data_IF_612986175029
#
_entry.id   IF_612986175029
#
_cell.length_a   1.000
_cell.length_b   1.000
_cell.length_c   1.000
_cell.angle_alpha   90.00
_cell.angle_beta   90.00
_cell.angle_gamma   90.00
#
_symmetry.space_group_name_H-M   'P 1'
#
loop_
_entity.id
_entity.type
_entity.pdbx_description
1 polymer ?
#
# COMPACT_ATOMS: atom_id res chain seq x y z
N UNK A 1 -36.35 -58.08 24.06
CA UNK A 1 -36.29 -56.50 24.43
C UNK A 1 -37.53 -55.89 25.01
N UNK A 2 -36.81 -55.42 26.72
CA UNK A 2 -37.97 -55.23 28.01
C UNK A 2 -37.55 -53.89 27.80
N UNK A 3 -38.44 -52.58 28.00
CA UNK A 3 -38.44 -51.49 27.59
C UNK A 3 -38.55 -50.95 29.44
N UNK A 4 -38.04 -50.39 29.89
CA UNK A 4 -38.27 -49.84 31.18
C UNK A 4 -38.20 -48.34 31.17
N UNK A 5 -40.09 -47.73 31.25
CA UNK A 5 -40.08 -46.24 31.15
C UNK A 5 -41.03 -46.21 32.86
N UNK A 6 -40.52 -45.18 33.76
CA UNK A 6 -41.03 -44.36 34.74
C UNK A 6 -40.34 -43.01 34.42
N UNK A 7 -40.79 -42.11 33.90
CA UNK A 7 -41.76 -41.27 34.55
C UNK A 7 -40.84 -40.03 35.84
N UNK A 8 -41.19 -38.96 36.34
CA UNK A 8 -42.08 -38.47 36.38
C UNK A 8 -41.56 -36.92 37.00
N UNK A 9 -42.24 -35.93 35.89
CA UNK A 9 -43.64 -34.94 37.16
C UNK A 9 -43.48 -33.52 36.17
N UNK A 10 -44.33 -33.24 35.43
CA UNK A 10 -46.21 -32.98 35.83
C UNK A 10 -45.80 -31.22 36.33
N UNK A 11 -47.05 -30.56 35.93
CA UNK A 11 -47.48 -28.96 36.00
C UNK A 11 -47.89 -28.16 34.93
N UNK A 12 -48.27 -28.12 34.09
CA UNK A 12 -50.13 -27.51 34.19
C UNK A 12 -50.51 -26.71 34.71
N UNK A 13 -51.03 -25.67 33.27
CA UNK A 13 -52.68 -24.82 33.70
C UNK A 13 -51.74 -23.28 33.33
N UNK A 14 -51.70 -22.56 32.46
CA UNK A 14 -53.12 -21.92 32.72
C UNK A 14 -53.21 -21.01 31.47
N UNK A 15 -54.72 -20.83 30.76
CA UNK A 15 -55.38 -20.36 29.59
C UNK A 15 -56.69 -19.05 30.26
N UNK A 16 -57.08 -17.92 30.17
CA UNK A 16 -56.86 -17.32 28.97
C UNK A 16 -56.84 -15.74 29.02
N UNK A 17 -56.69 -14.83 28.34
CA UNK A 17 -57.42 -13.36 28.47
C UNK A 17 -56.75 -12.63 27.72
N UNK A 18 -57.79 -11.94 27.36
CA UNK A 18 -58.09 -10.20 26.04
C UNK A 18 -56.83 -10.04 24.81
N UNK A 19 -57.00 -9.95 23.66
CA UNK A 19 -56.56 -8.80 22.92
C UNK A 19 -56.68 -7.11 23.66
N UNK A 20 -55.64 -6.42 23.83
CA UNK A 20 -55.53 -5.30 23.32
C UNK A 20 -54.84 -4.60 22.59
N UNK A 21 -54.85 -4.11 21.51
CA UNK A 21 -54.00 -2.99 20.35
C UNK A 21 -52.62 -2.44 21.26
N UNK A 22 -51.79 -1.90 20.18
CA UNK A 22 -50.86 -1.28 19.89
C UNK A 22 -49.84 -1.75 21.15
N UNK A 23 -48.77 -2.35 20.31
CA UNK A 23 -47.49 -1.84 19.99
C UNK A 23 -46.75 -2.88 19.20
N UNK A 24 -46.21 -2.29 18.14
CA UNK A 24 -45.33 -2.18 16.97
C UNK A 24 -43.99 -2.82 17.47
N UNK A 25 -43.81 -3.38 17.92
CA UNK A 25 -42.15 -3.92 18.93
C UNK A 25 -41.73 -4.37 17.69
N UNK A 26 -41.37 -3.59 16.22
CA UNK A 26 -40.45 -3.94 15.14
C UNK A 26 -38.98 -4.71 15.99
N UNK A 27 -39.20 -5.81 16.63
CA UNK A 27 -37.14 -5.68 16.75
C UNK A 27 -36.78 -6.34 15.25
N UNK A 28 -36.14 -5.15 13.92
CA UNK A 28 -35.39 -5.29 13.09
C UNK A 28 -34.28 -5.87 14.32
N UNK A 29 -33.90 -7.27 13.70
CA UNK A 29 -32.56 -8.21 14.01
C UNK A 29 -31.43 -6.69 13.55
N UNK A 30 -30.38 -6.24 13.88
CA UNK A 30 -29.42 -5.13 14.03
C UNK A 30 -28.52 -6.16 12.57
N UNK A 31 -29.03 -5.58 11.28
CA UNK A 31 -27.99 -6.00 10.41
C UNK A 31 -26.64 -5.47 11.14
N UNK A 32 -25.67 -6.04 10.92
CA UNK A 32 -23.97 -5.60 10.95
C UNK A 32 -23.76 -5.67 9.41
N UNK A 33 -24.21 -4.87 8.81
CA UNK A 33 -23.63 -4.41 7.51
C UNK A 33 -21.62 -3.43 7.67
N UNK A 34 -21.88 -2.99 8.64
CA UNK A 34 -20.90 -1.32 8.55
C UNK A 34 -19.60 -1.68 8.67
N UNK A 35 -19.50 -2.77 9.49
CA UNK A 35 -18.41 -3.81 9.24
C UNK A 35 -17.17 -3.97 7.82
N UNK A 36 -17.95 -4.90 7.02
CA UNK A 36 -17.54 -5.44 5.81
C UNK A 36 -17.42 -3.85 5.29
N UNK A 37 -18.50 -3.09 4.81
CA UNK A 37 -18.10 -1.91 3.72
C UNK A 37 -16.95 -0.99 4.29
N UNK A 38 -16.70 -1.20 5.68
CA UNK A 38 -15.41 -0.45 6.20
C UNK A 38 -14.06 -0.91 5.62
N UNK A 39 -14.08 -2.15 6.17
CA UNK A 39 -12.85 -3.46 5.52
C UNK A 39 -12.60 -2.99 3.98
N UNK A 40 -13.71 -3.25 3.11
CA UNK A 40 -13.41 -3.25 1.70
C UNK A 40 -13.14 -1.64 1.20
N UNK A 41 -13.53 -0.52 1.72
CA UNK A 41 -12.97 0.90 1.67
C UNK A 41 -11.28 1.00 2.33
N UNK A 42 -11.33 0.68 3.36
CA UNK A 42 -9.93 0.61 3.44
C UNK A 42 -8.80 -0.58 2.60
N UNK A 43 -9.38 -1.62 2.34
CA UNK A 43 -8.57 -2.32 0.93
C UNK A 43 -8.51 -1.08 0.06
N UNK A 44 -9.60 -1.18 -0.69
CA UNK A 44 -9.64 -0.17 -1.75
C UNK A 44 -8.71 1.32 -2.03
N UNK A 45 -8.37 1.66 -0.68
CA UNK A 45 -7.56 3.15 -0.71
C UNK A 45 -6.11 2.76 -0.53
N UNK A 46 -5.68 1.40 0.41
CA UNK A 46 -4.48 0.84 0.19
C UNK A 46 -4.20 0.46 -1.03
N UNK A 47 -4.74 -0.16 -2.37
CA UNK A 47 -4.70 -0.68 -3.02
C UNK A 47 -4.58 0.96 -4.46
N UNK A 48 -5.28 1.71 -4.16
CA UNK A 48 -5.12 3.31 -4.85
C UNK A 48 -4.23 3.73 -4.64
N UNK A 49 -3.85 4.05 -3.33
CA UNK A 49 -2.45 4.38 -2.93
C UNK A 49 -1.27 3.76 -3.12
N UNK A 50 -1.19 2.62 -3.56
CA UNK A 50 -0.37 1.68 -3.58
C UNK A 50 0.37 2.30 -5.62
N UNK A 51 -0.92 2.20 -6.35
CA UNK A 51 -1.18 2.37 -7.64
C UNK A 51 -0.37 3.89 -7.87
N UNK A 52 -1.04 4.70 -6.83
CA UNK A 52 -0.39 6.03 -7.14
C UNK A 52 0.94 6.26 -6.51
N UNK A 53 1.89 5.41 -5.27
CA UNK A 53 3.15 5.14 -5.65
C UNK A 53 3.66 5.11 -6.55
N UNK A 54 3.26 3.76 -7.65
CA UNK A 54 4.43 3.42 -8.68
C UNK A 54 4.58 4.12 -9.22
N UNK A 55 3.30 4.78 -10.01
CA UNK A 55 3.17 5.59 -11.28
C UNK A 55 4.02 6.77 -10.40
N UNK A 56 4.15 7.36 -9.50
CA UNK A 56 5.10 8.48 -8.91
C UNK A 56 6.40 8.27 -8.68
N UNK A 57 6.61 6.61 -8.57
CA UNK A 57 7.95 6.19 -8.35
C UNK A 57 8.53 6.18 -9.31
N UNK A 58 7.67 5.49 -10.89
CA UNK A 58 8.04 6.10 -12.46
C UNK A 58 8.90 7.15 -12.75
N UNK A 59 7.78 7.98 -12.73
CA UNK A 59 8.12 8.92 -12.83
C UNK A 59 9.25 9.88 -12.25
N UNK A 60 9.89 9.59 -10.81
CA UNK A 60 10.80 9.82 -10.56
C UNK A 60 12.59 9.12 -11.01
N UNK A 61 12.50 8.03 -10.92
CA UNK A 61 13.45 7.38 -12.13
C UNK A 61 13.49 7.76 -13.47
N UNK A 62 12.48 8.50 -14.08
CA UNK A 62 12.45 8.78 -15.97
C UNK A 62 13.18 10.15 -15.25
N UNK A 63 12.62 10.90 -14.61
CA UNK A 63 13.20 12.08 -13.98
C UNK A 63 14.77 11.95 -14.23
N UNK A 64 15.15 11.11 -12.98
CA UNK A 64 16.41 11.10 -12.64
C UNK A 64 17.50 10.53 -13.82
N UNK A 65 16.54 9.82 -14.60
CA UNK A 65 17.59 9.15 -16.16
C UNK A 65 17.83 10.20 -16.60
N UNK A 66 17.15 11.29 -17.15
CA UNK A 66 17.09 12.33 -18.26
C UNK A 66 18.28 13.56 -17.18
N UNK A 67 18.09 13.87 -15.52
CA UNK A 67 19.16 14.25 -15.12
C UNK A 67 20.84 13.90 -15.55
N UNK A 68 20.80 12.25 -15.26
CA UNK A 68 21.90 12.46 -15.39
C UNK A 68 22.64 12.08 -17.10
N UNK A 69 21.73 11.57 -17.82
CA UNK A 69 21.94 11.80 -19.12
C UNK A 69 22.94 13.32 -19.48
N UNK A 70 22.01 14.00 -18.93
CA UNK A 70 22.20 15.66 -19.19
C UNK A 70 23.37 15.90 -18.67
N UNK A 71 23.56 15.50 -17.96
CA UNK A 71 24.98 15.88 -16.95
C UNK A 71 26.23 14.87 -17.68
N UNK A 72 26.25 13.54 -17.68
CA UNK A 72 26.94 12.93 -19.30
C UNK A 72 27.07 13.75 -20.21
N UNK A 73 26.34 14.43 -21.01
CA UNK A 73 26.48 15.35 -22.17
C UNK A 73 27.25 16.46 -21.63
N UNK A 74 27.62 16.73 -21.03
CA UNK A 74 28.53 17.85 -20.47
C UNK A 74 30.04 17.42 -19.96
N UNK A 75 30.07 16.03 -19.93
CA UNK A 75 31.47 15.47 -19.70
C UNK A 75 32.19 16.24 -21.33
N UNK A 76 31.44 16.07 -22.02
CA UNK A 76 32.38 16.47 -23.49
C UNK A 76 32.59 18.13 -23.57
N UNK A 77 32.30 18.86 -22.75
CA UNK A 77 32.15 19.87 -22.77
C UNK A 77 33.74 20.57 -22.53
N UNK A 78 34.75 21.00 -23.56
CA UNK A 78 36.05 21.63 -23.06
C UNK A 78 36.13 22.70 -22.05
N UNK A 79 35.20 23.11 -21.81
CA UNK A 79 35.07 24.55 -20.82
C UNK A 79 34.78 24.12 -19.54
N UNK A 80 33.99 22.71 -18.93
CA UNK A 80 33.93 21.91 -18.19
C UNK A 80 35.32 21.72 -16.59
N UNK A 81 35.22 22.67 -15.58
CA UNK A 81 35.95 22.81 -14.64
C UNK A 81 36.61 21.28 -14.01
N UNK A 82 35.02 20.58 -13.84
CA UNK A 82 35.36 19.63 -12.71
C UNK A 82 34.76 18.33 -13.51
N UNK A 83 35.21 17.79 -14.71
CA UNK A 83 35.19 16.29 -15.58
C UNK A 83 35.02 15.33 -14.52
N UNK A 84 36.18 15.36 -13.61
CA UNK A 84 36.69 13.81 -12.96
C UNK A 84 35.95 13.81 -12.23
N UNK A 85 35.29 15.05 -11.15
CA UNK A 85 34.57 15.13 -9.96
C UNK A 85 33.03 14.69 -10.85
N UNK A 86 32.54 15.35 -11.67
CA UNK A 86 31.30 15.26 -12.36
C UNK A 86 30.96 13.61 -12.88
N UNK A 87 32.14 12.54 -13.40
CA UNK A 87 31.92 11.21 -13.71
C UNK A 87 31.87 10.64 -12.46
N UNK A 88 32.44 10.97 -11.15
CA UNK A 88 32.10 10.12 -10.30
C UNK A 88 30.67 10.33 -9.38
N UNK A 89 30.41 11.81 -9.74
CA UNK A 89 28.67 11.84 -9.48
C UNK A 89 27.59 11.51 -10.34
N UNK A 90 27.96 11.00 -11.51
CA UNK A 90 27.48 10.41 -12.67
C UNK A 90 27.52 8.94 -12.12
N UNK A 91 28.51 8.16 -11.85
CA UNK A 91 28.99 6.93 -11.48
C UNK A 91 27.99 6.67 -9.96
N UNK A 92 27.80 7.28 -8.92
CA UNK A 92 27.36 7.44 -7.92
C UNK A 92 25.51 7.12 -7.93
N UNK A 93 25.09 8.55 -9.00
CA UNK A 93 23.60 9.01 -9.18
C UNK A 93 23.21 7.47 -9.96
N UNK A 94 24.10 6.73 -11.08
CA UNK A 94 23.61 5.78 -11.56
C UNK A 94 23.49 4.17 -10.69
N UNK A 95 24.37 4.32 -10.30
CA UNK A 95 24.12 3.20 -9.14
C UNK A 95 23.36 3.08 -8.41
N UNK A 96 22.96 4.09 -7.53
CA UNK A 96 21.51 4.46 -6.72
C UNK A 96 20.12 4.74 -7.82
N UNK A 97 19.85 5.19 -8.46
CA UNK A 97 19.17 4.88 -9.83
C UNK A 97 18.67 4.35 -10.23
N UNK A 98 19.72 2.96 -10.56
CA UNK A 98 19.80 1.56 -10.91
C UNK A 98 19.21 0.64 -9.63
N UNK A 99 19.92 0.76 -8.37
CA UNK A 99 18.81 0.29 -7.11
C UNK A 99 17.57 0.59 -6.99
N UNK A 100 16.98 1.74 -7.04
CA UNK A 100 16.05 2.28 -6.81
C UNK A 100 14.80 1.79 -8.28
N UNK A 101 15.53 1.95 -9.33
CA UNK A 101 14.53 0.73 -10.49
C UNK A 101 14.29 -0.83 -10.05
N UNK A 102 15.17 -1.26 -9.38
CA UNK A 102 15.20 -2.84 -9.15
C UNK A 102 14.38 -3.00 -8.20
N UNK A 103 14.49 -1.86 -7.17
CA UNK A 103 13.38 -2.20 -6.04
C UNK A 103 11.62 -1.80 -6.75
N UNK A 104 11.84 -0.92 -7.61
CA UNK A 104 10.35 -0.62 -8.60
C UNK A 104 10.19 -1.81 -8.72
N UNK A 105 11.00 -2.29 -10.21
CA UNK A 105 10.47 -3.94 -10.40
C UNK A 105 9.91 -5.16 -9.23
N UNK A 106 10.33 -5.14 -8.42
CA UNK A 106 10.50 -5.69 -7.38
C UNK A 106 8.80 -5.43 -7.10
N UNK A 107 8.78 -4.25 -6.87
CA UNK A 107 7.29 -3.65 -6.19
C UNK A 107 6.40 -4.00 -7.22
N UNK A 108 6.61 -3.59 -8.68
CA UNK A 108 5.67 -3.65 -9.64
C UNK A 108 5.05 -5.04 -9.54
N UNK A 109 5.86 -6.50 -9.26
CA UNK A 109 5.48 -7.69 -9.17
C UNK A 109 4.76 -8.10 -7.75
N UNK A 110 4.43 -6.83 -6.80
CA UNK A 110 3.00 -7.14 -5.97
C UNK A 110 1.78 -6.39 -6.93
N UNK A 111 1.45 -7.04 -7.10
CA UNK A 111 0.27 -7.04 -7.98
C UNK A 111 -0.66 -7.40 -6.56
N UNK A 112 -1.24 -6.64 -5.86
CA UNK A 112 -2.79 -6.81 -5.47
C UNK A 112 -4.19 -6.97 -6.21
N UNK A 113 -4.15 -8.02 -6.80
CA UNK A 113 -5.09 -8.07 -7.81
C UNK A 113 -6.01 -9.27 -6.70
N UNK A 114 -7.53 -7.99 -6.68
CA UNK A 114 -9.07 -8.71 -6.21
C UNK A 114 -8.53 -9.28 -4.55
N UNK A 115 -7.54 -9.49 -3.81
CA UNK A 115 -7.56 -10.33 -2.97
C UNK A 115 -7.16 -9.05 -1.56
N UNK A 116 -8.24 -9.50 -0.84
CA UNK A 116 -7.78 -8.66 0.53
C UNK A 116 -6.09 -8.73 1.32
N UNK A 117 -6.07 -7.09 1.39
CA UNK A 117 -4.98 -7.01 1.62
C UNK A 117 -4.64 -7.54 3.29
N UNK A 118 -3.97 -8.99 3.23
CA UNK A 118 -3.96 -8.94 4.90
C UNK A 118 -2.52 -8.09 5.40
N UNK A 119 -2.88 -8.11 6.58
CA UNK A 119 -2.29 -7.37 7.34
C UNK A 119 -1.02 -7.94 7.21
N UNK A 120 -0.25 -8.65 6.86
CA UNK A 120 1.19 -8.87 6.18
C UNK A 120 1.69 -8.32 5.36
N UNK A 121 0.80 -7.82 3.97
CA UNK A 121 0.94 -7.27 2.97
C UNK A 121 1.28 -5.70 3.27
N UNK A 122 0.14 -5.83 3.96
CA UNK A 122 0.25 -4.21 3.98
C UNK A 122 1.14 -3.11 5.06
N UNK A 123 1.53 -4.31 5.71
CA UNK A 123 3.23 -3.92 6.44
C UNK A 123 4.32 -4.06 5.59
N UNK A 124 4.21 -5.08 4.62
CA UNK A 124 5.21 -5.07 3.49
C UNK A 124 5.30 -3.98 2.28
N UNK A 125 3.82 -3.42 2.02
CA UNK A 125 3.61 -2.17 1.35
C UNK A 125 4.32 -0.91 2.19
N UNK A 126 3.94 -0.92 3.34
CA UNK A 126 4.85 0.23 4.35
C UNK A 126 6.06 0.22 4.34
N UNK A 127 6.37 -0.78 4.51
CA UNK A 127 8.12 -1.01 4.78
C UNK A 127 8.64 -0.66 3.40
N UNK A 128 8.49 -0.89 2.45
CA UNK A 128 8.82 -0.81 1.09
C UNK A 128 8.49 0.93 0.89
N UNK A 129 7.47 1.29 0.87
CA UNK A 129 7.32 2.82 0.23
C UNK A 129 8.40 3.34 1.21
N UNK A 130 8.54 3.10 2.61
CA UNK A 130 9.81 3.84 3.54
C UNK A 130 11.43 3.80 2.98
N UNK A 131 11.39 2.51 2.55
CA UNK A 131 12.70 2.03 2.25
C UNK A 131 13.01 3.19 0.67
N UNK A 132 12.33 2.76 -0.40
CA UNK A 132 12.32 3.44 -1.41
C UNK A 132 12.05 4.87 -1.36
N UNK A 133 11.28 5.55 -0.20
CA UNK A 133 11.93 6.98 -0.31
C UNK A 133 13.22 7.49 0.31
N UNK A 134 13.69 6.25 1.26
CA UNK A 134 15.13 6.87 1.52
C UNK A 134 15.95 6.56 0.77
N UNK A 135 15.92 5.68 -0.19
CA UNK A 135 16.99 5.27 -1.26
C UNK A 135 15.96 6.57 -2.10
N UNK A 136 15.60 7.34 -2.79
CA UNK A 136 15.34 8.08 -3.53
C UNK A 136 15.64 9.63 -2.83
N UNK A 137 15.57 9.96 -1.56
CA UNK A 137 16.18 10.84 -1.01
C UNK A 137 17.96 11.18 -1.05
N UNK A 138 18.28 9.74 -1.07
CA UNK A 138 19.77 9.73 -1.28
C UNK A 138 20.36 10.04 -2.71
N UNK A 139 19.50 9.52 -3.90
CA UNK A 139 19.12 9.91 -5.43
C UNK A 139 19.24 11.26 -5.26
N UNK A 140 18.06 11.87 -5.01
CA UNK A 140 17.71 13.15 -4.91
C UNK A 140 19.08 13.95 -4.27
N UNK A 141 20.30 13.63 -3.18
CA UNK A 141 20.94 14.65 -2.85
C UNK A 141 22.14 14.17 -4.15
N UNK A 142 22.49 13.58 -4.07
CA UNK A 142 23.39 13.01 -6.00
C UNK A 142 23.37 13.58 -6.93
N UNK A 143 22.15 13.56 -7.61
CA UNK A 143 21.64 14.24 -8.44
C UNK A 143 21.48 16.11 -8.15
N UNK A 144 21.34 16.92 -6.90
CA UNK A 144 21.71 17.83 -6.72
C UNK A 144 23.51 17.97 -6.67
N UNK A 145 24.14 17.46 -5.88
CA UNK A 145 26.03 17.53 -6.38
C UNK A 145 26.05 17.38 -7.89
N UNK A 146 25.94 16.32 -8.56
CA UNK A 146 25.87 16.32 -9.86
C UNK A 146 25.44 17.34 -10.77
N UNK A 147 24.56 18.10 -10.71
CA UNK A 147 23.96 19.02 -11.31
C UNK A 147 24.65 20.42 -10.87
N UNK A 148 25.24 20.65 -9.50
CA UNK A 148 26.53 21.73 -9.07
C UNK A 148 27.54 21.39 -9.90
N UNK A 149 27.93 20.89 -10.39
CA UNK A 149 29.47 20.22 -11.07
C UNK A 149 29.09 20.71 -12.64
N UNK A 150 28.05 21.11 -13.17
CA UNK A 150 27.16 20.59 -14.30
C UNK A 150 27.24 22.32 -14.68
N UNK A 151 27.29 23.52 -13.72
CA UNK A 151 27.58 24.96 -13.72
C UNK A 151 28.65 25.40 -13.80
#
# INVERSE_FOLDING_TARGET
MKVFIIAVLLFTMTSPYQCTEENEAGWATEMEPIGYEAEDVATRKAIADWNQFITASDFAVDEACIKISKANDKLEDPQLKNKRKLRYAIIDANGRMDKLSNMLLSAKAIQPHNFKLDETTIKAIKSFKKEFNNHRKKLDKSLTEMMALTK
#
